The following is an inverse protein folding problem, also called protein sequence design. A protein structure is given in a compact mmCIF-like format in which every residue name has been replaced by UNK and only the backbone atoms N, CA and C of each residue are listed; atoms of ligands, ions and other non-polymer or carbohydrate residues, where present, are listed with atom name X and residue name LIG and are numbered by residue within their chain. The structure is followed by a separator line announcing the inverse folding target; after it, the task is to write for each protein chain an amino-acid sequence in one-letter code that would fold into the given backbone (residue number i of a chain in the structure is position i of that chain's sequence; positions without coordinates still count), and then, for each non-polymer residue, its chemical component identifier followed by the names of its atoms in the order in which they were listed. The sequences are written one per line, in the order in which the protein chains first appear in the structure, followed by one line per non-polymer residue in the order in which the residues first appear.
data_IF_628686934054
#
_entry.id   IF_628686934054
#
_cell.length_a   1.000
_cell.length_b   1.000
_cell.length_c   1.000
_cell.angle_alpha   90.00
_cell.angle_beta   90.00
_cell.angle_gamma   90.00
#
_symmetry.space_group_name_H-M   'P 1'
#
loop_
_entity.id
_entity.type
_entity.pdbx_description
1 polymer ?
#
# COMPACT_ATOMS: atom_id res chain seq x y z
N UNK A 1 13.51 -2.38 -12.88
CA UNK A 1 15.14 -1.36 -12.90
C UNK A 1 15.16 -0.67 -11.87
N UNK A 2 14.77 0.83 -11.78
CA UNK A 2 14.86 1.35 -10.77
C UNK A 2 14.75 1.07 -9.05
N UNK A 3 13.72 -0.08 -9.16
CA UNK A 3 14.34 -0.07 -7.29
C UNK A 3 15.22 -0.89 -7.15
N UNK A 4 15.86 -1.78 -7.91
CA UNK A 4 16.85 -2.29 -7.77
C UNK A 4 18.05 -1.55 -7.83
N UNK A 5 18.10 -0.30 -9.22
CA UNK A 5 18.93 -0.10 -8.78
C UNK A 5 19.30 1.41 -7.52
N UNK A 6 18.24 1.67 -6.71
CA UNK A 6 17.84 2.11 -5.64
C UNK A 6 18.72 1.39 -4.38
N UNK A 7 18.41 0.17 -4.21
CA UNK A 7 18.75 -0.68 -3.68
C UNK A 7 20.85 -0.59 -3.77
N UNK A 8 20.79 -0.56 -4.51
CA UNK A 8 22.74 -1.20 -4.71
C UNK A 8 23.09 0.10 -4.32
N UNK A 9 22.74 1.01 -5.30
CA UNK A 9 23.16 2.66 -4.33
C UNK A 9 23.11 2.50 -3.21
N UNK A 10 22.45 2.32 -2.04
CA UNK A 10 21.91 2.44 -0.93
C UNK A 10 22.97 2.09 -0.21
N UNK A 11 23.06 0.73 -0.69
CA UNK A 11 24.06 -0.04 0.11
C UNK A 11 25.57 0.39 0.17
N UNK A 12 25.71 0.71 -0.76
CA UNK A 12 27.29 1.06 -1.45
C UNK A 12 27.33 2.66 -0.75
N UNK A 13 26.44 3.30 -1.02
CA UNK A 13 26.41 4.46 -0.26
C UNK A 13 26.31 4.34 1.68
N UNK A 14 25.75 3.72 2.08
CA UNK A 14 25.59 3.77 3.52
C UNK A 14 26.78 2.50 4.34
N UNK A 15 27.15 1.83 2.77
CA UNK A 15 28.01 0.98 3.89
C UNK A 15 27.12 -0.49 4.59
N UNK A 16 25.72 -0.89 3.79
CA UNK A 16 24.97 -1.52 5.03
C UNK A 16 25.38 -2.90 4.02
N UNK A 17 25.76 -3.75 5.67
CA UNK A 17 26.42 -4.90 5.17
C UNK A 17 24.72 -5.84 5.33
N UNK A 18 24.05 -5.94 3.88
CA UNK A 18 22.76 -6.44 3.48
C UNK A 18 23.50 -7.79 2.51
N UNK A 19 22.99 -8.58 2.47
CA UNK A 19 22.91 -9.75 1.19
C UNK A 19 21.83 -9.85 0.91
N UNK A 20 21.90 -8.62 -0.65
CA UNK A 20 21.03 -8.61 -1.15
C UNK A 20 21.33 -8.84 -3.11
N UNK A 21 19.44 -9.35 -3.15
CA UNK A 21 19.77 -10.16 -4.80
C UNK A 21 18.85 -9.53 -5.16
N UNK A 22 18.51 -8.56 -6.19
CA UNK A 22 18.03 -8.23 -6.85
C UNK A 22 16.28 -9.12 -7.70
N UNK A 23 16.44 -9.96 -8.02
CA UNK A 23 15.50 -10.86 -8.73
C UNK A 23 15.19 -11.93 -7.41
N UNK A 24 15.68 -12.14 -5.97
CA UNK A 24 15.12 -12.89 -5.13
C UNK A 24 14.52 -11.47 -3.92
N UNK A 25 14.79 -10.60 -3.98
CA UNK A 25 14.45 -9.58 -3.33
C UNK A 25 13.23 -8.36 -3.41
N UNK A 26 12.65 -8.61 -4.94
CA UNK A 26 11.94 -7.63 -5.42
C UNK A 26 11.27 -8.49 -5.85
N UNK A 27 10.03 -8.55 -5.35
CA UNK A 27 8.68 -8.74 -5.90
C UNK A 27 7.49 -7.85 -6.48
N UNK A 28 7.17 -7.69 -7.57
CA UNK A 28 6.45 -6.69 -7.98
C UNK A 28 4.73 -7.35 -8.00
N UNK A 29 4.10 -6.81 -7.13
CA UNK A 29 2.53 -7.62 -7.23
C UNK A 29 1.72 -6.70 -8.14
N UNK A 30 1.50 -7.23 -9.43
CA UNK A 30 0.53 -6.62 -10.53
C UNK A 30 -1.08 -7.09 -10.17
N UNK A 31 -1.79 -6.21 -10.50
CA UNK A 31 -3.35 -6.00 -10.59
C UNK A 31 -4.09 -5.26 -9.97
N UNK A 32 -3.44 -4.57 -8.82
CA UNK A 32 -4.22 -3.65 -8.16
C UNK A 32 -4.34 -2.53 -8.15
N UNK A 33 -3.77 -2.08 -9.56
CA UNK A 33 -4.09 -0.17 -10.10
C UNK A 33 -5.64 0.27 -10.11
N UNK A 34 -6.00 -1.08 -9.78
CA UNK A 34 -7.80 -0.31 -10.29
C UNK A 34 -7.85 0.20 -11.40
N UNK A 35 -9.25 1.14 -10.63
CA UNK A 35 -9.45 1.82 -12.25
C UNK A 35 -8.73 3.06 -13.38
N UNK A 36 -7.45 2.78 -12.74
CA UNK A 36 -6.40 3.73 -12.75
C UNK A 36 -6.06 4.66 -11.87
N UNK A 37 -5.55 5.51 -12.54
CA UNK A 37 -5.03 6.65 -11.64
C UNK A 37 -5.80 7.82 -11.04
N UNK A 38 -6.08 7.75 -9.45
CA UNK A 38 -6.98 8.28 -8.80
C UNK A 38 -8.57 8.01 -9.11
N UNK A 39 -8.46 7.02 -10.04
CA UNK A 39 -9.73 6.19 -9.70
C UNK A 39 -10.07 5.17 -8.24
N UNK A 40 -10.64 5.31 -7.72
CA UNK A 40 -10.95 4.51 -6.64
C UNK A 40 -12.40 3.29 -6.90
N UNK A 41 -12.06 2.69 -6.32
CA UNK A 41 -13.37 1.55 -6.13
C UNK A 41 -13.83 1.66 -4.98
N UNK A 42 -15.08 1.40 -4.72
CA UNK A 42 -15.88 1.30 -3.67
C UNK A 42 -14.96 0.12 -2.38
N UNK A 43 -14.66 -0.61 -2.55
CA UNK A 43 -14.49 -1.23 -2.03
C UNK A 43 -12.83 -1.12 -1.01
N UNK A 44 -12.05 -0.62 -2.13
CA UNK A 44 -11.00 0.34 -1.73
C UNK A 44 -11.06 1.75 -0.64
N UNK A 45 -12.05 2.10 -0.43
CA UNK A 45 -12.77 3.19 -0.18
C UNK A 45 -13.56 2.62 1.35
N UNK A 46 -13.80 1.51 0.96
CA UNK A 46 -14.78 0.64 2.37
C UNK A 46 -13.01 0.18 3.34
N UNK A 47 -12.30 0.08 2.40
CA UNK A 47 -11.18 -0.91 3.70
C UNK A 47 -10.25 0.83 4.40
N UNK A 48 -10.10 1.88 3.49
CA UNK A 48 -9.61 2.83 3.82
C UNK A 48 -10.46 3.66 4.91
N UNK A 49 -11.82 3.79 5.06
CA UNK A 49 -12.55 4.00 6.21
C UNK A 49 -12.58 3.33 7.51
N UNK A 50 -12.16 1.48 6.86
CA UNK A 50 -12.15 0.92 8.18
C UNK A 50 -10.71 0.86 8.98
N UNK A 51 -9.47 0.90 8.09
CA UNK A 51 -8.86 1.05 8.65
C UNK A 51 -8.41 2.25 9.43
N UNK A 52 -8.93 3.17 8.72
CA UNK A 52 -9.15 4.87 9.62
C UNK A 52 -9.85 4.77 11.39
N UNK A 53 -10.90 3.96 11.19
CA UNK A 53 -11.65 3.54 12.08
C UNK A 53 -11.43 2.86 13.30
N UNK A 54 -10.27 1.90 12.52
CA UNK A 54 -10.03 0.28 13.62
C UNK A 54 -8.89 0.89 14.47
N UNK A 55 -7.53 1.10 13.51
CA UNK A 55 -6.65 1.56 13.58
C UNK A 55 -5.92 3.03 13.88
N UNK A 56 -6.70 4.25 13.29
CA UNK A 56 -6.66 5.42 13.63
C UNK A 56 -5.59 5.96 12.31
N UNK A 57 -5.14 5.12 11.36
CA UNK A 57 -4.57 5.68 10.37
C UNK A 57 -4.97 5.77 8.70
N UNK A 58 -4.50 7.15 8.37
CA UNK A 58 -5.07 7.24 7.25
C UNK A 58 -4.63 7.34 6.03
N UNK A 59 -5.07 6.19 5.27
CA UNK A 59 -4.32 5.86 4.13
C UNK A 59 -5.01 6.56 2.65
N UNK A 60 -4.09 7.30 1.81
CA UNK A 60 -4.25 7.76 0.66
C UNK A 60 -5.14 6.89 -0.49
N UNK A 61 -6.26 7.70 -1.18
CA UNK A 61 -7.15 6.85 -2.00
C UNK A 61 -6.17 6.26 -3.60
N UNK A 62 -5.38 6.88 -3.50
CA UNK A 62 -4.74 7.24 -4.87
C UNK A 62 -3.25 6.01 -4.85
N UNK A 63 -2.47 5.88 -4.04
CA UNK A 63 -1.93 4.89 -3.32
C UNK A 63 -1.22 3.99 -2.55
N UNK A 64 -1.57 4.71 -1.51
CA UNK A 64 -1.48 3.72 0.13
C UNK A 64 -2.57 2.97 0.27
N UNK A 65 -3.89 3.22 0.13
CA UNK A 65 -4.92 2.59 -0.21
C UNK A 65 -5.06 1.40 -0.64
N UNK A 66 -4.57 1.68 -2.26
CA UNK A 66 -4.64 0.51 -2.86
C UNK A 66 -3.56 -0.67 -3.10
N UNK A 67 -2.13 0.01 -2.61
CA UNK A 67 -1.12 -0.74 -2.02
C UNK A 67 -1.46 -1.77 -1.20
N UNK A 68 -2.27 -1.05 0.17
CA UNK A 68 -2.92 -1.63 1.31
C UNK A 68 -3.54 -2.70 1.11
N UNK A 69 -4.87 -2.15 0.24
CA UNK A 69 -5.78 -2.95 -0.74
C UNK A 69 -5.65 -4.42 -1.24
N UNK A 70 -4.42 -3.93 -2.23
CA UNK A 70 -4.12 -5.48 -2.99
C UNK A 70 -3.50 -6.44 -1.42
N UNK A 71 -2.56 -6.02 -0.76
CA UNK A 71 -1.52 -6.63 0.30
C UNK A 71 -3.05 -7.44 1.21
N UNK A 72 -3.88 -6.89 1.56
CA UNK A 72 -5.09 -7.51 2.09
C UNK A 72 -5.38 -8.55 1.40
N UNK A 73 -5.62 -8.60 -0.25
CA UNK A 73 -6.07 -9.62 -0.91
C UNK A 73 -5.56 -10.82 -1.10
N UNK A 74 -4.34 -10.53 -1.62
CA UNK A 74 -3.03 -11.84 -1.24
C UNK A 74 -3.14 -12.40 -0.14
N UNK A 75 -2.71 -11.57 0.84
CA UNK A 75 -3.00 -12.43 2.25
C UNK A 75 -4.20 -12.99 2.78
N UNK A 76 -5.76 -12.77 1.56
CA UNK A 76 -6.74 -13.57 1.80
C UNK A 76 -6.66 -14.86 1.00
N UNK A 77 -6.08 -14.65 -0.27
CA UNK A 77 -6.09 -15.92 -0.80
C UNK A 77 -4.14 -16.85 -0.56
N UNK A 78 -3.35 -16.19 0.15
CA UNK A 78 -2.37 -17.13 0.59
C UNK A 78 -1.66 -16.41 1.81
N UNK A 79 -2.18 -16.66 3.59
CA UNK A 79 -1.85 -16.25 4.40
C UNK A 79 -0.29 -15.75 5.06
N UNK A 80 0.63 -16.46 4.08
CA UNK A 80 1.86 -16.63 4.48
C UNK A 80 2.54 -16.39 2.85
N UNK A 81 1.83 -15.43 2.02
CA UNK A 81 2.57 -15.00 0.97
C UNK A 81 3.57 -14.11 0.86
N UNK A 82 3.41 -12.83 2.25
CA UNK A 82 4.35 -12.08 2.77
C UNK A 82 5.78 -12.60 3.79
N UNK A 83 5.62 -13.78 4.23
CA UNK A 83 6.11 -14.38 5.58
C UNK A 83 5.31 -14.38 6.71
N UNK A 84 6.06 -14.44 7.71
CA UNK A 84 5.30 -14.39 9.25
C UNK A 84 5.34 -12.65 9.90
N UNK A 85 6.31 -12.08 9.24
CA UNK A 85 6.23 -10.65 9.82
C UNK A 85 6.27 -9.79 7.93
N UNK A 86 5.36 -8.72 8.63
CA UNK A 86 5.24 -7.80 7.68
C UNK A 86 5.23 -6.59 8.14
N UNK A 87 5.94 -5.56 6.94
CA UNK A 87 6.61 -4.05 6.92
C UNK A 87 5.29 -3.61 5.85
N UNK A 88 4.56 -2.76 6.34
CA UNK A 88 3.90 -1.87 5.48
C UNK A 88 4.41 -0.18 5.72
N UNK A 89 4.76 0.00 4.64
CA UNK A 89 5.13 1.82 4.30
C UNK A 89 4.88 2.67 4.18
N UNK A 90 3.81 3.45 4.94
CA UNK A 90 3.19 4.36 4.19
C UNK A 90 4.18 5.27 3.77
N UNK A 91 3.71 5.72 2.78
CA UNK A 91 4.24 6.87 1.66
C UNK A 91 3.23 8.24 1.55
N UNK A 92 2.70 8.03 2.61
CA UNK A 92 2.17 9.43 3.00
C UNK A 92 0.87 9.71 1.58
N UNK A 93 1.09 10.86 1.29
CA UNK A 93 -0.60 11.59 0.43
C UNK A 93 -2.24 11.54 1.34
N UNK A 94 -2.45 11.90 2.30
CA UNK A 94 -3.05 12.57 3.03
C UNK A 94 -4.13 13.63 2.41
N UNK A 95 -3.51 14.02 1.30
CA UNK A 95 -4.46 15.16 0.48
C UNK A 95 -4.61 15.05 -0.10
N UNK A 96 -5.17 13.10 -0.62
CA UNK A 96 -5.78 12.70 -1.72
C UNK A 96 -7.13 12.30 -1.25
N UNK A 97 -7.61 12.51 0.17
CA UNK A 97 -8.57 12.31 0.93
C UNK A 97 -10.07 13.21 0.19
N UNK A 98 -8.72 14.39 0.52
CA UNK A 98 -10.11 15.81 -0.07
C UNK A 98 -11.22 15.50 -1.22
N UNK A 99 -10.15 15.14 -2.11
CA UNK A 99 -11.61 15.18 -3.38
C UNK A 99 -12.52 13.56 -3.22
N UNK A 100 -12.11 13.16 -2.66
CA UNK A 100 -12.97 11.73 -2.10
C UNK A 100 -13.32 11.93 -0.54
N UNK A 101 -13.93 13.21 -0.47
CA UNK A 101 -14.49 13.55 0.66
C UNK A 101 -16.48 12.85 0.85
N UNK A 102 -16.82 13.53 -0.55
CA UNK A 102 -18.20 13.16 -0.60
C UNK A 102 -18.41 11.81 -0.72
N UNK A 103 -17.37 10.79 -1.23
CA UNK A 103 -17.32 9.50 -1.39
C UNK A 103 -17.22 8.73 -0.01
N UNK A 104 -16.44 9.39 0.97
CA UNK A 104 -16.19 8.67 2.53
C UNK A 104 -16.68 9.20 3.43
N UNK A 105 -17.66 10.26 2.98
CA UNK A 105 -18.65 10.56 4.39
C UNK A 105 -19.48 9.65 4.96
N UNK A 106 -20.18 9.50 3.71
CA UNK A 106 -21.32 8.13 4.08
C UNK A 106 -20.29 6.80 4.60
N UNK A 107 -19.50 6.50 4.64
CA UNK A 107 -18.45 5.28 4.90
C UNK A 107 -17.99 5.15 6.24
N UNK A 108 -17.94 6.96 6.67
CA UNK A 108 -17.44 7.19 7.86
C UNK A 108 -18.46 7.84 9.18
N UNK A 109 -19.73 7.73 8.45
CA UNK A 109 -20.70 8.27 9.32
C UNK A 109 -20.99 6.86 9.93
N UNK A 110 -20.91 7.43 11.51
CA UNK A 110 -21.20 6.13 13.24
C UNK A 110 -22.55 5.71 12.81
N UNK A 111 -22.69 4.48 12.25
CA UNK A 111 -24.33 4.20 12.59
C UNK A 111 -24.10 3.63 13.84
#
# INVERSE_FOLDING_TARGET
RAIGDNCERAIADYYLNVDFIRQRDIEIIDGYVGLGYALSQTEELELISEVARTEGIFLDPVYTGKAFFGMIQELKRNPKCFGEQIIFLHTGGIFGLFPKADQLRPLLEIR
#
